data_IF_249437048751
#
_entry.id   IF_249437048751
#
_cell.length_a   1.000
_cell.length_b   1.000
_cell.length_c   1.000
_cell.angle_alpha   90.00
_cell.angle_beta   90.00
_cell.angle_gamma   90.00
#
_symmetry.space_group_name_H-M   'P 1'
#
loop_
_entity.id
_entity.type
_entity.pdbx_description
1 polymer ?
#
# COMPACT_ATOMS: atom_id res chain seq x y z
N UNK A 1 15.99 -17.23 1.96
CA UNK A 1 14.51 -17.18 1.33
C UNK A 1 13.57 -18.31 2.35
N UNK A 2 12.65 -17.67 2.94
CA UNK A 2 11.86 -17.97 3.66
C UNK A 2 10.74 -18.68 2.83
N UNK A 3 10.50 -19.70 3.56
CA UNK A 3 9.84 -20.78 3.15
C UNK A 3 8.42 -20.19 3.90
N UNK A 4 8.03 -19.40 3.52
CA UNK A 4 6.09 -19.26 4.64
C UNK A 4 5.44 -20.28 4.00
N UNK A 5 4.53 -20.95 5.01
CA UNK A 5 3.57 -22.09 4.59
C UNK A 5 2.25 -20.89 4.41
N UNK A 6 2.15 -19.18 4.59
CA UNK A 6 1.04 -18.76 3.95
C UNK A 6 1.48 -17.64 2.79
N UNK A 7 0.81 -17.44 2.27
CA UNK A 7 0.65 -16.22 1.30
C UNK A 7 0.25 -14.94 1.85
N UNK A 8 1.33 -14.04 2.28
CA UNK A 8 1.18 -12.76 3.04
C UNK A 8 0.61 -11.98 1.67
N UNK A 9 -0.34 -11.38 1.76
CA UNK A 9 -1.10 -10.17 1.05
C UNK A 9 -1.51 -8.80 2.01
N UNK A 10 -1.22 -7.70 1.54
CA UNK A 10 -1.65 -6.34 2.68
C UNK A 10 -2.48 -5.96 1.60
N UNK A 11 -3.67 -5.22 2.45
CA UNK A 11 -5.00 -5.01 2.10
C UNK A 11 -4.45 -3.63 2.07
N UNK A 12 -4.75 -2.63 1.05
CA UNK A 12 -4.31 -1.31 1.22
C UNK A 12 -5.65 -0.47 0.81
N UNK A 13 -5.75 0.13 1.41
CA UNK A 13 -7.03 1.48 1.34
C UNK A 13 -7.84 1.16 2.00
N UNK A 14 -8.67 2.20 2.38
CA UNK A 14 -9.87 2.00 3.62
C UNK A 14 -10.21 0.91 3.48
N UNK A 15 -10.63 -0.01 4.53
CA UNK A 15 -11.70 -1.22 4.64
C UNK A 15 -12.58 -0.77 5.71
N UNK A 16 -13.72 -1.15 5.30
CA UNK A 16 -14.68 -1.14 6.33
C UNK A 16 -14.74 -1.98 7.33
N UNK A 17 -14.97 -2.03 7.97
CA UNK A 17 -15.03 -2.83 9.56
C UNK A 17 -15.83 -4.36 9.38
N UNK A 18 -16.95 -4.04 8.62
CA UNK A 18 -18.12 -5.52 7.83
C UNK A 18 -17.23 -5.96 7.06
N UNK A 19 -16.43 -5.68 5.89
CA UNK A 19 -15.95 -6.28 5.42
C UNK A 19 -14.23 -7.14 5.82
N UNK A 20 -13.50 -6.57 6.87
CA UNK A 20 -12.82 -7.34 7.62
C UNK A 20 -13.21 -8.28 8.35
N UNK A 21 -14.70 -8.09 8.71
CA UNK A 21 -15.36 -8.77 9.86
C UNK A 21 -15.64 -10.19 8.73
N UNK A 22 -16.60 -9.79 8.18
CA UNK A 22 -16.40 -11.01 6.45
C UNK A 22 -15.72 -12.21 5.97
N UNK A 23 -14.33 -11.25 5.52
CA UNK A 23 -13.13 -11.67 5.17
C UNK A 23 -12.76 -12.49 6.63
N UNK A 24 -12.17 -12.33 7.61
CA UNK A 24 -11.82 -12.89 8.74
C UNK A 24 -12.41 -13.83 9.27
N UNK A 25 -13.23 -14.21 8.85
CA UNK A 25 -14.63 -15.70 9.35
C UNK A 25 -14.19 -16.32 7.82
N UNK A 26 -13.43 -16.10 6.87
CA UNK A 26 -12.63 -17.47 5.98
C UNK A 26 -12.03 -18.33 6.69
N UNK A 27 -12.23 -19.69 6.43
CA UNK A 27 -11.19 -20.69 7.22
C UNK A 27 -9.48 -20.22 6.70
N UNK A 28 -9.54 -20.11 5.30
CA UNK A 28 -8.35 -20.09 5.03
C UNK A 28 -7.60 -18.85 4.54
N UNK A 29 -8.41 -17.71 5.31
CA UNK A 29 -7.91 -16.42 5.93
C UNK A 29 -7.26 -16.12 7.04
N UNK A 30 -6.08 -15.66 8.09
CA UNK A 30 -5.78 -14.83 8.98
C UNK A 30 -5.78 -13.52 8.38
N UNK A 31 -6.51 -12.99 9.10
CA UNK A 31 -6.46 -11.40 9.32
C UNK A 31 -5.75 -11.26 10.35
N UNK A 32 -4.84 -10.44 9.66
CA UNK A 32 -3.64 -10.12 10.92
C UNK A 32 -4.00 -8.32 10.93
N UNK A 33 -4.37 -7.79 12.41
CA UNK A 33 -4.22 -6.51 12.27
C UNK A 33 -3.39 -5.67 13.07
N UNK A 34 -2.78 -4.33 13.07
CA UNK A 34 -1.25 -3.84 14.01
C UNK A 34 -1.80 -4.02 15.24
N UNK A 35 -1.55 -3.76 15.98
CA UNK A 35 -1.40 -3.90 17.43
C UNK A 35 -2.17 -2.98 17.53
N UNK A 36 -2.82 -3.28 18.73
CA UNK A 36 -3.43 -1.44 19.41
C UNK A 36 -2.29 -0.71 19.68
N UNK A 37 -2.49 0.08 19.63
CA UNK A 37 -1.44 0.96 19.99
C UNK A 37 -1.68 1.66 21.00
N UNK A 38 -0.80 1.58 21.75
CA UNK A 38 -1.37 2.28 23.32
C UNK A 38 -1.50 3.13 23.83
N UNK A 39 -2.85 3.99 24.39
CA UNK A 39 -2.93 5.59 24.30
C UNK A 39 -2.21 6.60 24.89
N UNK A 40 -0.85 6.54 24.09
CA UNK A 40 -0.40 7.57 24.74
C UNK A 40 -0.93 8.97 24.59
N UNK A 41 -0.03 9.73 25.59
CA UNK A 41 -0.70 11.38 26.08
C UNK A 41 -0.63 12.04 24.81
N UNK A 42 -1.76 13.12 24.59
CA UNK A 42 -2.05 14.06 24.15
C UNK A 42 -1.29 14.96 23.24
N UNK A 43 -0.20 14.90 24.34
CA UNK A 43 1.15 16.09 23.80
C UNK A 43 1.71 15.21 22.53
N UNK A 44 2.13 13.94 22.68
CA UNK A 44 3.19 13.35 21.96
C UNK A 44 2.83 13.16 20.51
N UNK A 45 1.55 13.40 20.13
CA UNK A 45 0.89 12.45 19.12
C UNK A 45 1.12 12.95 17.81
N UNK A 46 1.91 13.96 17.28
CA UNK A 46 1.90 14.59 15.87
C UNK A 46 3.13 14.35 15.02
N UNK A 47 4.30 13.90 15.93
CA UNK A 47 6.02 13.28 15.71
C UNK A 47 5.80 12.05 15.58
N UNK A 48 5.33 11.05 16.15
CA UNK A 48 5.45 9.86 16.69
C UNK A 48 4.37 8.81 15.80
N UNK A 49 3.77 9.43 14.88
CA UNK A 49 2.73 8.70 14.48
C UNK A 49 2.74 8.04 13.30
N UNK A 50 3.96 9.16 11.85
CA UNK A 50 4.14 8.28 11.00
C UNK A 50 5.14 6.68 11.41
N UNK A 51 6.08 7.10 12.32
CA UNK A 51 7.14 5.91 13.07
C UNK A 51 6.48 4.73 13.33
N UNK A 52 5.17 5.01 14.60
CA UNK A 52 4.62 3.98 15.06
C UNK A 52 3.92 3.17 13.95
N UNK A 53 3.51 4.15 12.82
CA UNK A 53 2.01 3.42 12.07
C UNK A 53 3.53 2.04 10.78
N UNK A 54 4.62 2.62 10.47
CA UNK A 54 5.77 1.70 9.65
C UNK A 54 6.01 0.81 10.67
N UNK A 55 6.71 0.97 12.14
CA UNK A 55 6.87 0.21 12.65
C UNK A 55 6.05 -1.15 13.29
N UNK A 56 4.36 -0.56 13.30
CA UNK A 56 3.40 -1.42 13.33
C UNK A 56 3.21 -2.48 12.22
N UNK A 57 3.10 -1.61 11.10
CA UNK A 57 3.09 -2.62 9.88
C UNK A 57 3.93 -3.69 9.96
N UNK A 58 5.40 -3.03 9.71
CA UNK A 58 6.30 -4.11 9.92
C UNK A 58 6.34 -5.68 11.32
N UNK A 59 5.69 -5.52 12.33
CA UNK A 59 5.27 -6.44 13.02
C UNK A 59 4.23 -7.31 12.51
N UNK A 60 2.81 -6.42 11.98
CA UNK A 60 2.18 -7.31 11.60
C UNK A 60 2.68 -8.34 10.07
N UNK A 61 3.20 -7.86 9.54
CA UNK A 61 4.34 -8.64 8.28
C UNK A 61 5.26 -9.81 9.09
N UNK A 62 5.65 -9.39 9.93
CA UNK A 62 6.45 -10.43 10.71
C UNK A 62 5.45 -11.31 11.38
N UNK A 63 4.40 -11.23 11.55
CA UNK A 63 3.77 -12.25 12.42
C UNK A 63 2.25 -13.18 11.89
N UNK A 64 2.57 -11.91 10.09
CA UNK A 64 2.05 -12.89 9.30
C UNK A 64 2.79 -13.62 8.65
N UNK A 65 4.43 -14.30 8.50
CA UNK A 65 4.96 -14.74 8.46
C UNK A 65 4.73 -16.08 9.70
N UNK A 66 4.32 -16.21 10.46
CA UNK A 66 3.94 -17.54 11.12
C UNK A 66 2.79 -18.14 11.38
N UNK A 67 1.81 -17.39 10.45
CA UNK A 67 0.71 -18.20 10.80
C UNK A 67 0.90 -19.41 9.56
N UNK A 68 -0.64 -20.24 10.03
CA UNK A 68 -0.42 -21.77 9.00
C UNK A 68 -1.71 -21.89 8.08
N UNK A 69 -2.27 -20.37 8.48
CA UNK A 69 -3.33 -20.26 7.31
C UNK A 69 -3.02 -20.17 5.87
N UNK A 70 -4.19 -20.41 4.85
CA UNK A 70 -3.13 -20.13 2.78
C UNK A 70 -2.80 -18.97 3.00
N UNK A 71 -3.44 -18.09 3.14
CA UNK A 71 -3.41 -16.47 3.19
C UNK A 71 -3.23 -16.08 4.78
N UNK A 72 -2.34 -15.07 4.74
CA UNK A 72 -1.96 -14.04 6.03
C UNK A 72 -2.71 -12.54 5.53
N UNK A 73 -3.90 -12.10 5.28
CA UNK A 73 -4.07 -10.59 5.17
C UNK A 73 -4.03 -9.83 6.00
N UNK A 74 -3.29 -8.79 5.63
CA UNK A 74 -2.60 -8.04 6.84
C UNK A 74 -3.09 -6.28 6.29
N UNK A 75 -3.48 -6.02 7.43
CA UNK A 75 -4.35 -4.60 7.75
C UNK A 75 -3.33 -3.44 7.80
N UNK A 76 -2.01 -3.72 7.46
CA UNK A 76 -1.37 -2.45 7.60
C UNK A 76 -0.05 -2.91 6.44
N UNK A 77 -0.17 -1.45 5.79
CA UNK A 77 0.32 -1.08 4.90
C UNK A 77 1.88 -0.66 5.40
N UNK A 78 2.99 -0.94 5.27
CA UNK A 78 4.28 -0.63 5.39
C UNK A 78 4.80 0.65 4.63
N UNK A 79 3.82 0.93 3.24
CA UNK A 79 3.99 2.06 2.56
C UNK A 79 2.73 2.80 2.69
N UNK A 80 2.18 3.23 3.34
CA UNK A 80 0.87 3.68 3.92
C UNK A 80 1.49 5.16 4.04
N UNK A 81 2.42 5.57 4.93
CA UNK A 81 3.09 6.64 4.80
C UNK A 81 3.77 7.57 3.50
N UNK A 82 4.44 6.64 2.65
CA UNK A 82 4.97 6.79 1.37
C UNK A 82 3.86 6.82 0.05
N UNK A 83 2.71 6.13 0.36
CA UNK A 83 1.53 6.84 -0.84
C UNK A 83 0.99 7.41 -0.17
N UNK A 84 0.65 8.21 0.55
CA UNK A 84 -0.22 9.65 0.75
C UNK A 84 0.72 10.68 0.48
N UNK A 85 1.99 10.35 0.84
CA UNK A 85 3.05 11.43 0.36
C UNK A 85 3.26 11.76 -0.92
N UNK A 86 3.05 10.43 -1.73
CA UNK A 86 3.52 10.76 -3.10
C UNK A 86 1.80 11.21 -3.42
N UNK A 87 0.95 10.97 -3.17
CA UNK A 87 -0.38 11.58 -3.51
C UNK A 87 -0.53 12.57 -3.53
N UNK A 88 -0.08 13.23 -2.34
CA UNK A 88 0.08 14.82 -2.25
C UNK A 88 1.69 15.46 -2.85
N UNK A 89 2.07 14.79 -3.28
CA UNK A 89 3.13 16.14 -4.41
C UNK A 89 2.19 16.30 -5.58
N UNK A 90 1.06 15.60 -5.45
CA UNK A 90 0.25 15.57 -7.29
C UNK A 90 -1.05 16.53 -7.06
N UNK A 91 -1.52 17.11 -5.11
CA UNK A 91 -2.19 17.92 -4.92
C UNK A 91 -2.11 19.30 -5.29
N UNK A 92 -2.37 19.88 -6.09
CA UNK A 92 -2.28 21.98 -6.38
C UNK A 92 -2.63 22.25 -4.96
N UNK A 93 -3.40 21.99 -3.96
CA UNK A 93 -3.65 22.51 -2.75
C UNK A 93 -2.83 22.23 -1.84
N UNK A 94 -1.87 21.59 -2.28
CA UNK A 94 -0.69 21.27 -0.87
C UNK A 94 -0.60 22.74 -0.04
N UNK A 95 -1.14 21.95 1.57
CA UNK A 95 -0.58 22.69 2.61
C UNK A 95 0.54 22.76 3.22
N UNK A 96 1.25 23.31 3.63
CA UNK A 96 2.38 23.75 3.59
C UNK A 96 2.46 23.04 5.33
N UNK A 97 3.59 22.02 5.53
CA UNK A 97 3.78 21.00 6.54
C UNK A 97 3.37 19.95 6.11
N UNK A 98 2.79 19.55 4.74
CA UNK A 98 2.12 17.63 4.29
C UNK A 98 3.75 17.32 4.26
N UNK A 99 3.34 15.83 4.05
CA UNK A 99 4.76 14.68 4.50
C UNK A 99 5.06 15.05 3.17
N UNK A 100 6.85 15.07 3.44
CA UNK A 100 7.52 15.06 2.02
C UNK A 100 7.48 13.70 1.66
N UNK A 101 7.46 13.38 0.67
CA UNK A 101 7.37 12.18 -0.16
C UNK A 101 8.88 11.65 -0.14
N UNK A 102 10.11 12.66 -0.19
CA UNK A 102 11.67 12.14 -0.28
C UNK A 102 11.99 11.85 1.33
N UNK A 103 11.31 12.31 2.14
CA UNK A 103 11.59 11.55 3.52
C UNK A 103 10.92 10.75 4.08
N UNK A 104 9.68 10.17 3.30
CA UNK A 104 9.35 9.07 3.51
C UNK A 104 9.73 7.93 2.58
N UNK A 105 10.11 8.27 1.72
CA UNK A 105 11.11 7.49 1.07
C UNK A 105 12.00 7.30 1.93
N UNK A 106 13.02 8.10 1.81
CA UNK A 106 13.91 7.50 2.85
C UNK A 106 13.72 6.95 3.96
N UNK A 107 12.93 7.43 4.77
CA UNK A 107 12.34 6.35 6.39
C UNK A 107 12.19 4.93 5.37
N UNK A 108 11.29 4.62 4.70
CA UNK A 108 10.75 3.47 3.71
C UNK A 108 12.22 2.74 3.82
N UNK A 109 13.30 3.13 2.90
CA UNK A 109 14.23 2.60 2.08
C UNK A 109 15.09 2.05 3.72
N UNK A 110 15.58 2.55 4.82
CA UNK A 110 15.62 2.93 5.68
C UNK A 110 15.54 1.68 6.64
N UNK A 111 14.28 1.64 7.07
CA UNK A 111 13.62 0.20 7.64
C UNK A 111 13.61 -1.22 6.48
N UNK A 112 13.45 -1.12 5.60
CA UNK A 112 13.52 -2.40 3.97
C UNK A 112 15.55 -2.68 4.21
N UNK A 113 16.12 -1.74 4.24
CA UNK A 113 17.29 -1.81 3.96
C UNK A 113 18.05 -2.98 5.86
N UNK A 114 17.30 -2.29 6.98
CA UNK A 114 17.73 -2.95 8.11
C UNK A 114 16.81 -3.75 8.30
N UNK A 115 16.27 -4.23 7.37
CA UNK A 115 15.28 -6.26 7.70
C UNK A 115 14.11 -5.86 8.49
N UNK A 116 14.09 -4.66 8.48
CA UNK A 116 12.59 -4.87 9.57
C UNK A 116 11.36 -5.22 9.10
N UNK A 117 10.93 -5.21 7.56
CA UNK A 117 10.16 -5.42 6.52
C UNK A 117 10.83 -5.90 5.57
N UNK A 118 10.13 -7.10 4.69
CA UNK A 118 10.04 -7.35 3.33
C UNK A 118 8.57 -6.81 2.70
N UNK A 119 8.90 -7.10 1.32
CA UNK A 119 7.65 -6.34 0.64
C UNK A 119 6.37 -7.72 0.30
N UNK A 120 5.26 -7.75 0.70
CA UNK A 120 4.51 -8.78 1.22
C UNK A 120 4.55 -9.65 -0.42
N UNK A 121 3.77 -10.77 -0.13
CA UNK A 121 3.64 -11.48 -1.54
C UNK A 121 2.49 -10.96 -2.86
N UNK A 122 1.61 -10.21 -2.32
CA UNK A 122 0.72 -9.25 -2.82
C UNK A 122 0.05 -7.84 -2.14
N UNK A 123 0.07 -7.12 -2.75
CA UNK A 123 -0.68 -6.50 -2.64
C UNK A 123 -2.57 -6.51 -2.99
N UNK A 124 -3.62 -6.45 -2.42
CA UNK A 124 -4.61 -5.76 -2.55
C UNK A 124 -5.44 -4.31 -2.09
N UNK A 125 -5.55 -3.86 -3.79
CA UNK A 125 -5.90 -2.74 -3.43
C UNK A 125 -7.59 -2.09 -3.00
N UNK A 126 -8.03 -1.61 -2.59
CA UNK A 126 -9.59 -1.26 -2.46
C UNK A 126 -9.94 -0.19 -2.96
N UNK A 127 -9.84 -0.11 -4.46
CA UNK A 127 -10.43 1.20 -5.36
C UNK A 127 -11.24 1.52 -4.73
N UNK A 128 -11.21 2.85 -4.79
CA UNK A 128 -11.91 4.05 -4.56
C UNK A 128 -12.90 4.40 -6.00
N UNK A 129 -13.90 4.39 -6.49
CA UNK A 129 -14.47 5.02 -7.86
C UNK A 129 -14.17 6.75 -8.04
N UNK A 130 -13.97 7.32 -6.65
CA UNK A 130 -13.98 8.65 -6.92
C UNK A 130 -12.70 9.00 -7.00
N UNK A 131 -12.53 9.91 -8.82
CA UNK A 131 -11.61 10.89 -8.91
C UNK A 131 -11.23 11.98 -8.69
N UNK A 132 -12.15 12.36 -7.38
CA UNK A 132 -11.98 13.35 -6.03
C UNK A 132 -10.72 13.32 -5.27
N UNK A 133 -10.39 11.60 -5.26
CA UNK A 133 -8.97 11.29 -4.07
C UNK A 133 -7.85 11.55 -4.86
N UNK A 134 -7.40 12.25 -5.87
CA UNK A 134 -6.21 11.96 -6.94
C UNK A 134 -5.40 10.61 -6.84
N UNK A 135 -4.42 10.76 -7.84
CA UNK A 135 -3.81 8.85 -7.78
C UNK A 135 -3.82 8.39 -6.74
N UNK A 136 -3.39 7.31 -7.35
CA UNK A 136 -3.64 6.26 -6.24
C UNK A 136 -1.70 5.68 -6.32
N UNK A 137 -0.83 5.72 -5.36
CA UNK A 137 0.20 5.14 -5.42
C UNK A 137 0.75 3.43 -5.87
N UNK A 138 -0.74 2.77 -4.96
CA UNK A 138 -0.59 1.40 -5.34
C UNK A 138 -1.30 0.81 -6.57
N UNK A 139 -1.81 1.51 -7.45
CA UNK A 139 -2.44 1.14 -8.78
C UNK A 139 -1.69 1.91 -9.60
N UNK A 140 -1.02 2.87 -9.49
CA UNK A 140 -0.01 3.62 -10.21
C UNK A 140 1.66 3.30 -10.22
N UNK A 141 2.01 3.77 -9.57
CA UNK A 141 3.74 3.41 -9.85
C UNK A 141 4.06 1.47 -8.82
N UNK A 142 3.18 1.16 -8.02
CA UNK A 142 4.10 0.31 -7.36
C UNK A 142 3.02 -0.44 -8.36
N UNK A 143 2.02 -0.50 -9.01
CA UNK A 143 1.29 -1.75 -9.80
C UNK A 143 1.91 -1.74 -11.25
N UNK A 144 2.83 -0.24 -11.77
CA UNK A 144 3.71 -0.26 -13.04
C UNK A 144 5.57 -0.65 -12.72
N UNK A 145 5.51 -0.99 -11.48
CA UNK A 145 6.63 -1.41 -11.17
C UNK A 145 6.47 -3.37 -11.40
N UNK A 146 5.38 -3.88 -10.82
CA UNK A 146 4.75 -5.35 -10.79
C UNK A 146 3.25 -5.54 -11.12
N UNK A 147 2.43 -5.29 -12.00
CA UNK A 147 0.98 -5.45 -12.37
C UNK A 147 0.60 -6.93 -11.95
N UNK A 148 1.52 -8.18 -11.54
CA UNK A 148 0.82 -9.51 -11.12
C UNK A 148 1.06 -9.63 -9.66
N UNK A 149 1.27 -8.62 -8.86
CA UNK A 149 1.16 -8.50 -7.78
C UNK A 149 0.69 -7.25 -7.00
N UNK A 150 -0.36 -6.75 -7.59
CA UNK A 150 -1.37 -5.57 -6.93
C UNK A 150 -2.55 -5.96 -8.05
N UNK A 151 -3.59 -6.23 -7.10
CA UNK A 151 -5.07 -6.73 -7.62
C UNK A 151 -5.51 -5.69 -6.64
N UNK A 152 -6.44 -5.31 -8.00
CA UNK A 152 -7.57 -4.20 -7.61
C UNK A 152 -8.46 -4.86 -7.33
N UNK A 153 -9.23 -4.44 -6.02
CA UNK A 153 -10.80 -4.98 -5.18
C UNK A 153 -11.64 -3.86 -5.57
N UNK A 154 -12.89 -3.58 -6.84
CA UNK A 154 -13.47 -2.45 -6.67
C UNK A 154 -14.14 -2.42 -5.76
N UNK A 155 -14.59 -0.87 -5.61
CA UNK A 155 -15.44 -0.38 -4.68
C UNK A 155 -17.10 -0.89 -4.84
N UNK A 156 -17.40 -1.61 -3.77
CA UNK A 156 -18.90 -2.31 -3.72
C UNK A 156 -19.13 -2.41 -2.01
N UNK A 157 -20.28 -2.74 -2.25
CA UNK A 157 -21.35 -2.98 -1.04
C UNK A 157 -20.80 -4.15 -0.19
N UNK A 158 -20.25 -3.43 1.27
CA UNK A 158 -19.48 -4.27 2.17
C UNK A 158 -19.30 -6.10 1.93
N UNK A 159 -20.85 -6.76 1.73
CA UNK A 159 -21.06 -8.41 1.28
C UNK A 159 -19.95 -8.17 0.04
N UNK A 160 -20.76 -7.42 -0.93
CA UNK A 160 -19.96 -7.58 -2.59
C UNK A 160 -18.19 -7.64 -2.43
N UNK A 161 -18.20 -6.45 -1.66
CA UNK A 161 -16.31 -6.18 -1.52
C UNK A 161 -15.68 -6.99 -0.45
N UNK A 162 -16.34 -7.84 0.36
CA UNK A 162 -15.76 -9.32 1.37
C UNK A 162 -15.53 -10.16 0.31
N UNK A 163 -16.59 -10.55 -0.91
CA UNK A 163 -16.34 -11.45 -1.86
C UNK A 163 -15.44 -11.26 -2.85
N UNK A 164 -15.18 -9.75 -3.17
CA UNK A 164 -14.51 -9.33 -4.30
C UNK A 164 -12.79 -9.60 -3.52
N UNK A 165 -12.40 -9.45 -2.14
CA UNK A 165 -11.21 -9.71 -1.84
C UNK A 165 -11.10 -11.27 -1.37
N UNK A 166 -12.28 -11.73 -1.30
CA UNK A 166 -12.19 -13.56 -1.05
C UNK A 166 -11.72 -13.71 -2.41
N UNK A 167 -12.63 -13.46 -3.50
CA UNK A 167 -12.05 -13.89 -5.07
C UNK A 167 -10.82 -13.62 -5.34
N UNK A 168 -10.28 -12.30 -5.23
CA UNK A 168 -9.07 -11.90 -5.71
C UNK A 168 -8.30 -12.90 -4.49
N UNK A 169 -8.12 -12.89 -3.58
CA UNK A 169 -6.93 -14.03 -2.51
C UNK A 169 -6.89 -15.70 -3.68
N UNK A 170 -8.55 -16.27 -3.97
CA UNK A 170 -8.09 -17.47 -4.38
C UNK A 170 -7.71 -16.96 -6.36
N UNK A 171 -7.09 -15.85 -6.77
CA UNK A 171 -7.13 -15.74 -8.39
C UNK A 171 -5.76 -15.67 -8.05
N UNK A 172 -5.21 -15.25 -7.11
CA UNK A 172 -3.60 -14.86 -7.42
C UNK A 172 -2.48 -15.52 -8.50
N UNK A 173 -2.12 -14.79 -8.83
CA UNK A 173 -1.89 -15.05 -10.35
C UNK A 173 0.14 -15.57 -9.85
N UNK A 174 0.85 -16.38 -10.43
CA UNK A 174 2.55 -16.33 -9.84
C UNK A 174 3.13 -15.58 -11.19
N UNK A 175 4.14 -14.73 -10.47
CA UNK A 175 5.04 -13.86 -11.02
C UNK A 175 6.38 -13.58 -10.99
N UNK A 176 7.08 -12.93 -11.26
CA UNK A 176 8.38 -12.45 -10.84
C UNK A 176 7.93 -11.53 -9.75
N UNK A 177 9.06 -11.63 -8.27
CA UNK A 177 9.50 -11.20 -7.23
C UNK A 177 9.30 -9.45 -7.72
N UNK A 178 9.64 -8.65 -6.52
CA UNK A 178 8.99 -7.63 -6.39
C UNK A 178 10.49 -6.88 -6.91
N UNK A 179 11.10 -6.25 -7.40
CA UNK A 179 12.35 -5.37 -7.48
C UNK A 179 12.44 -4.50 -6.22
N UNK A 180 13.82 -4.80 -6.44
CA UNK A 180 14.23 -3.63 -5.03
C UNK A 180 13.92 -2.31 -4.37
N UNK A 181 13.49 -2.10 -3.15
CA UNK A 181 12.50 -1.10 -2.84
C UNK A 181 12.69 0.44 -3.62
N UNK A 182 13.68 0.61 -3.73
CA UNK A 182 14.83 1.88 -4.36
C UNK A 182 13.83 1.81 -5.82
N UNK A 183 14.20 0.54 -6.39
CA UNK A 183 13.52 0.63 -7.76
C UNK A 183 12.03 0.88 -7.94
N UNK A 184 11.19 0.61 -6.91
CA UNK A 184 9.64 0.78 -7.04
C UNK A 184 9.88 2.50 -6.57
N UNK A 185 10.58 2.84 -5.64
CA UNK A 185 11.02 4.68 -5.27
C UNK A 185 11.00 5.13 -6.50
N UNK A 186 12.33 5.08 -7.01
CA UNK A 186 12.16 5.38 -8.22
C UNK A 186 11.44 5.44 -9.85
N UNK A 187 10.57 4.46 -9.54
CA UNK A 187 9.30 4.12 -10.55
C UNK A 187 8.46 5.57 -10.23
N UNK A 188 7.72 5.41 -9.05
CA UNK A 188 6.99 6.31 -8.29
C UNK A 188 8.12 7.31 -8.97
N UNK A 189 8.89 8.61 -8.23
CA UNK A 189 9.27 9.29 -9.10
C UNK A 189 9.57 9.67 -10.70
N UNK A 190 9.52 8.72 -11.43
CA UNK A 190 9.10 9.56 -13.00
C UNK A 190 7.74 8.82 -13.03
N UNK A 191 7.02 8.30 -12.36
CA UNK A 191 4.96 7.96 -12.94
C UNK A 191 4.68 9.18 -12.90
N UNK A 192 3.93 9.51 -13.90
CA UNK A 192 2.87 10.71 -14.04
C UNK A 192 1.27 10.04 -14.33
N UNK A 193 0.66 10.24 -13.12
CA UNK A 193 -1.01 9.83 -12.81
C UNK A 193 -1.15 10.56 -14.38
N UNK A 194 -1.95 9.24 -15.42
CA UNK A 194 -2.87 9.78 -16.27
C UNK A 194 -4.08 10.94 -16.33
N UNK A 195 -4.43 10.88 -15.29
CA UNK A 195 -5.67 11.76 -14.64
C UNK A 195 -5.01 13.26 -14.91
N UNK A 196 -4.22 13.11 -14.53
CA UNK A 196 -2.92 14.56 -14.36
C UNK A 196 -2.51 15.25 -16.14
N UNK A 197 -2.65 13.82 -16.94
CA UNK A 197 -2.26 14.18 -18.20
C UNK A 197 -3.09 14.31 -19.28
N UNK A 198 -4.41 14.00 -18.91
CA UNK A 198 -5.71 14.18 -19.15
C UNK A 198 -6.08 15.87 -19.25
N UNK A 199 -5.59 16.09 -17.93
CA UNK A 199 -5.94 17.75 -17.32
C UNK A 199 -4.65 18.67 -17.75
N UNK A 200 -3.41 18.80 -17.90
CA UNK A 200 -2.54 18.92 -18.62
C UNK A 200 -2.09 18.39 -19.09
N UNK A 201 -2.21 18.14 -20.74
CA UNK A 201 -1.42 17.37 -21.76
C UNK A 201 0.30 18.52 -21.55
N UNK A 202 0.18 19.19 -22.03
CA UNK A 202 1.39 20.28 -22.14
C UNK A 202 2.88 19.60 -21.20
N UNK A 203 2.44 19.05 -19.75
CA UNK A 203 3.40 18.66 -18.62
C UNK A 203 3.04 17.12 -19.03
N UNK A 204 2.84 16.22 -20.03
CA UNK A 204 2.86 15.22 -19.99
C UNK A 204 4.01 14.88 -21.60
N UNK A 205 4.05 15.89 -22.21
CA UNK A 205 4.94 16.03 -22.97
C UNK A 205 6.16 15.88 -22.99
N UNK A 206 6.88 15.88 -21.95
CA UNK A 206 7.72 15.93 -21.27
C UNK A 206 9.07 17.26 -22.09
N UNK A 207 10.41 17.55 -20.97
CA UNK A 207 10.51 18.52 -21.63
C UNK A 207 11.15 18.26 -23.69
N UNK A 208 11.33 18.82 -24.43
CA UNK A 208 11.47 18.85 -25.74
C UNK A 208 12.80 18.93 -25.63
N UNK A 209 13.27 17.67 -26.86
CA UNK A 209 14.67 17.46 -26.28
C UNK A 209 14.90 18.84 -27.72
N UNK A 210 16.12 19.47 -27.13
CA UNK A 210 16.44 20.50 -27.62
C UNK A 210 17.59 20.48 -28.62
N UNK A 211 17.33 20.58 -29.99
CA UNK A 211 18.21 20.01 -30.97
C UNK A 211 19.49 20.10 -30.84
#
# INVERSE_FOLDING_TARGET
MRRNSSTVVVLAGPAPGEVLAAVGRSMNVALIRPAESRPEDPADSGRNAGRDALAAAAEALQRAGRVTSPYALVVADPLAALAVSWREMWDVARQPGSADFEQEAAKALAAWRAGRFELPDYYLVLAREAVEDGPDFHLGPLRSARAQRVVPVPEAEPAQQAAGVLHALGSLRHGPWWPALDEVIETARRFYPDSLAEANPALAAGPAASP
#
